data_IF_642658674740
#
_entry.id   IF_642658674740
#
_cell.length_a   1.000
_cell.length_b   1.000
_cell.length_c   1.000
_cell.angle_alpha   90.00
_cell.angle_beta   90.00
_cell.angle_gamma   90.00
#
_symmetry.space_group_name_H-M   'P 1'
#
loop_
_entity.id
_entity.type
_entity.pdbx_description
1 polymer ?
#
# COMPACT_ATOMS: atom_id res chain seq x y z
N UNK A 1 -9.69 -12.65 -24.15
CA UNK A 1 -8.49 -11.94 -22.86
C UNK A 1 -7.90 -12.84 -21.67
N UNK A 2 -9.02 -13.72 -21.07
CA UNK A 2 -8.32 -14.96 -20.04
C UNK A 2 -7.44 -15.91 -21.29
N UNK A 3 -7.82 -16.55 -22.07
CA UNK A 3 -7.37 -17.10 -22.99
C UNK A 3 -5.32 -16.76 -23.20
N UNK A 4 -5.47 -15.04 -23.46
CA UNK A 4 -4.11 -14.63 -23.49
C UNK A 4 -3.41 -14.60 -22.29
N UNK A 5 -4.32 -13.87 -21.08
CA UNK A 5 -3.70 -14.28 -19.86
C UNK A 5 -2.78 -15.27 -19.15
N UNK A 6 -3.81 -16.60 -19.61
CA UNK A 6 -3.43 -18.22 -19.18
C UNK A 6 -2.33 -18.37 -20.55
N UNK A 7 -1.75 -17.99 -21.24
CA UNK A 7 -0.84 -18.46 -22.62
C UNK A 7 0.52 -17.95 -21.94
N UNK A 8 -0.17 -16.22 -21.67
CA UNK A 8 1.38 -15.82 -21.14
C UNK A 8 1.68 -15.86 -19.96
N UNK A 9 1.08 -15.64 -19.23
CA UNK A 9 1.57 -15.77 -17.45
C UNK A 9 1.67 -17.45 -16.87
N UNK A 10 0.38 -17.82 -17.01
CA UNK A 10 -0.18 -18.87 -16.16
C UNK A 10 0.22 -20.29 -16.68
N UNK A 11 0.52 -20.74 -18.08
CA UNK A 11 0.52 -22.09 -18.74
C UNK A 11 2.03 -22.54 -18.21
N UNK A 12 3.04 -21.50 -18.32
CA UNK A 12 4.95 -22.19 -17.70
C UNK A 12 4.57 -21.72 -16.15
N UNK A 13 4.82 -22.58 -15.52
CA UNK A 13 5.27 -22.72 -14.08
C UNK A 13 6.32 -21.72 -13.53
N UNK A 14 7.48 -21.63 -14.59
CA UNK A 14 8.37 -20.43 -14.40
C UNK A 14 8.27 -19.22 -14.20
N UNK A 15 7.55 -18.91 -15.17
CA UNK A 15 6.62 -17.43 -15.36
C UNK A 15 5.38 -17.63 -14.30
N UNK A 16 4.72 -18.21 -14.23
CA UNK A 16 3.91 -18.17 -12.93
C UNK A 16 4.32 -17.99 -11.77
N UNK A 17 5.01 -18.83 -10.67
CA UNK A 17 5.93 -18.50 -9.64
C UNK A 17 6.23 -17.15 -9.50
N UNK A 18 7.11 -16.60 -10.34
CA UNK A 18 7.85 -15.55 -10.55
C UNK A 18 7.02 -14.05 -10.55
N UNK A 19 6.02 -14.74 -11.39
CA UNK A 19 4.99 -13.64 -11.71
C UNK A 19 4.54 -13.12 -10.01
N UNK A 20 3.63 -14.52 -9.68
CA UNK A 20 3.31 -14.49 -8.18
C UNK A 20 3.76 -13.64 -7.75
N UNK A 21 5.28 -13.56 -6.78
CA UNK A 21 6.14 -13.45 -6.03
C UNK A 21 6.56 -11.88 -6.55
N UNK A 22 7.16 -11.17 -7.75
CA UNK A 22 6.48 -10.10 -8.62
C UNK A 22 5.24 -9.29 -8.04
N UNK A 23 4.17 -9.38 -8.37
CA UNK A 23 2.56 -9.20 -8.30
C UNK A 23 2.30 -8.80 -6.33
N UNK A 24 3.08 -10.28 -5.55
CA UNK A 24 2.87 -9.90 -4.22
C UNK A 24 4.20 -8.95 -3.31
N UNK A 25 4.82 -8.82 -4.04
CA UNK A 25 5.77 -7.55 -3.80
C UNK A 25 5.28 -6.08 -3.97
N UNK A 26 4.68 -6.12 -5.40
CA UNK A 26 4.21 -4.60 -5.95
C UNK A 26 3.32 -4.45 -5.29
N UNK A 27 2.16 -5.25 -5.06
CA UNK A 27 1.30 -4.93 -4.45
C UNK A 27 1.12 -4.63 -3.07
N UNK A 28 1.95 -5.23 -2.48
CA UNK A 28 2.02 -5.13 -0.80
C UNK A 28 2.72 -3.94 -0.78
N UNK A 29 3.47 -3.47 -1.33
CA UNK A 29 3.69 -1.73 -1.44
C UNK A 29 2.57 -1.07 -1.55
N UNK A 30 2.46 -0.98 -2.72
CA UNK A 30 1.15 -0.39 -3.41
C UNK A 30 -0.47 -0.40 -2.89
N UNK A 31 -0.29 -1.22 -1.86
CA UNK A 31 -1.52 -0.65 -0.96
C UNK A 31 -1.34 -0.27 0.47
N UNK A 32 0.21 -0.85 0.43
CA UNK A 32 0.38 -0.22 2.24
C UNK A 32 0.30 1.18 2.10
N UNK A 33 0.79 1.95 0.46
CA UNK A 33 1.34 3.26 0.72
C UNK A 33 -0.49 3.86 0.29
N UNK A 34 -1.51 2.96 -0.70
CA UNK A 34 -2.87 3.63 -1.13
C UNK A 34 -3.24 4.09 0.01
N UNK A 35 -3.45 2.60 1.29
CA UNK A 35 -4.20 2.54 2.18
C UNK A 35 -3.76 3.49 3.32
N UNK A 36 -2.10 3.67 3.22
CA UNK A 36 -2.30 4.35 4.45
C UNK A 36 -2.32 5.86 3.73
N UNK A 37 -2.49 6.54 2.78
CA UNK A 37 -2.76 7.81 2.04
C UNK A 37 -4.30 8.39 2.00
N UNK A 38 -5.06 7.05 1.98
CA UNK A 38 -6.55 7.08 2.44
C UNK A 38 -6.71 7.25 3.25
N UNK A 39 -6.30 7.01 4.51
CA UNK A 39 -6.81 6.43 6.04
C UNK A 39 -6.18 7.57 6.54
N UNK A 40 -5.18 8.69 6.07
CA UNK A 40 -4.65 9.81 6.37
C UNK A 40 -5.30 11.23 6.12
N UNK A 41 -6.17 11.03 4.86
CA UNK A 41 -6.87 12.17 4.20
C UNK A 41 -8.14 12.09 4.92
N UNK A 42 -8.51 10.50 5.12
CA UNK A 42 -10.21 10.44 5.81
C UNK A 42 -10.23 10.78 7.47
N UNK A 43 -8.93 10.48 7.98
CA UNK A 43 -8.55 10.97 9.39
C UNK A 43 -8.02 12.33 9.92
N UNK A 44 -8.19 12.88 8.75
CA UNK A 44 -7.05 14.32 8.69
C UNK A 44 -7.85 15.21 10.16
N UNK A 45 -6.65 16.13 10.71
CA UNK A 45 -7.10 16.58 12.13
C UNK A 45 -7.27 15.55 13.10
N UNK A 46 -7.43 14.44 13.62
CA UNK A 46 -7.08 13.18 14.38
C UNK A 46 -6.64 12.70 14.78
N UNK A 47 -5.79 12.75 14.05
CA UNK A 47 -4.47 11.60 13.60
C UNK A 47 -3.46 12.57 14.68
N UNK A 48 -2.73 11.56 15.45
CA UNK A 48 -1.41 12.63 16.30
C UNK A 48 -0.64 13.32 15.66
N UNK A 49 0.03 12.70 14.14
CA UNK A 49 1.02 13.79 13.45
C UNK A 49 0.22 14.81 12.93
N UNK A 50 -1.22 14.98 13.05
CA UNK A 50 -2.01 16.60 13.09
C UNK A 50 -1.95 17.59 14.00
N UNK A 51 -2.04 16.88 15.58
CA UNK A 51 -2.54 16.99 16.55
C UNK A 51 -1.35 17.87 17.35
N UNK A 52 0.06 16.58 17.17
CA UNK A 52 1.12 16.62 17.96
C UNK A 52 1.60 18.62 18.44
N UNK A 53 1.50 19.24 17.18
CA UNK A 53 2.00 20.38 17.75
C UNK A 53 1.83 21.08 18.97
N UNK A 54 0.24 20.78 19.09
CA UNK A 54 -0.85 21.68 20.28
C UNK A 54 0.22 21.33 21.71
N UNK A 55 0.58 20.17 21.79
CA UNK A 55 0.80 19.19 22.97
C UNK A 55 2.55 19.68 23.26
N UNK A 56 3.08 20.08 22.19
CA UNK A 56 4.52 19.92 22.22
C UNK A 56 4.52 21.43 23.12
N UNK A 57 4.01 22.73 22.24
CA UNK A 57 4.71 24.24 22.79
C UNK A 57 3.64 24.28 24.69
N UNK A 58 2.61 23.41 24.43
CA UNK A 58 1.93 23.44 25.83
C UNK A 58 2.71 22.53 27.42
N UNK A 59 4.11 21.83 26.83
CA UNK A 59 4.59 21.23 28.01
C UNK A 59 6.12 22.11 27.93
N UNK A 60 6.41 22.98 26.93
CA UNK A 60 7.39 24.09 26.75
C UNK A 60 6.99 25.75 27.27
N UNK A 61 5.41 25.44 27.76
CA UNK A 61 5.35 26.39 29.01
C UNK A 61 5.47 26.28 30.01
#
# INVERSE_FOLDING_TARGET
>A
LADAFYNSIVRRNSIYVSSIFAGAFAFGVGLDLGVSSFWDRWNRGRQWKDIRAKYSEAASE
#
